data_IF_719934321408
#
_entry.id   IF_719934321408
#
_cell.length_a   1.000
_cell.length_b   1.000
_cell.length_c   1.000
_cell.angle_alpha   90.00
_cell.angle_beta   90.00
_cell.angle_gamma   90.00
#
_symmetry.space_group_name_H-M   'P 1'
#
loop_
_entity.id
_entity.type
_entity.pdbx_description
1 polymer ?
#
# COMPACT_ATOMS: atom_id res chain seq x y z
N UNK A 1 -0.14 5.49 -1.11
CA UNK A 1 0.65 5.30 -2.38
C UNK A 1 2.33 5.73 -1.63
N UNK A 2 3.21 5.37 -2.53
CA UNK A 2 4.90 5.82 -2.05
C UNK A 2 4.89 7.33 -2.84
N UNK A 3 5.58 8.16 -2.56
CA UNK A 3 5.62 9.64 -3.32
C UNK A 3 6.91 9.09 -3.90
N UNK A 4 6.93 9.53 -5.23
CA UNK A 4 8.42 9.30 -6.05
C UNK A 4 8.33 8.04 -6.47
N UNK A 5 7.48 7.43 -6.60
CA UNK A 5 7.49 5.70 -7.15
C UNK A 5 6.72 6.48 -8.64
N UNK A 6 6.98 5.81 -9.88
CA UNK A 6 6.84 6.04 -11.13
C UNK A 6 5.10 5.91 -10.89
N UNK A 7 4.65 4.67 -11.14
CA UNK A 7 3.52 4.42 -10.57
C UNK A 7 2.22 5.56 -10.06
N UNK A 8 2.81 6.49 -8.82
CA UNK A 8 2.27 6.97 -7.99
C UNK A 8 2.26 8.24 -8.88
N UNK A 9 2.82 8.71 -9.13
CA UNK A 9 3.77 10.14 -10.43
C UNK A 9 2.42 10.00 -11.87
N UNK A 10 2.10 8.72 -12.56
CA UNK A 10 1.49 8.49 -13.31
C UNK A 10 -0.18 8.88 -12.68
N UNK A 11 -0.38 8.65 -11.60
CA UNK A 11 -1.75 8.30 -11.18
C UNK A 11 -1.90 9.55 -10.75
N UNK A 12 -1.30 9.86 -10.02
CA UNK A 12 -1.82 11.54 -9.58
C UNK A 12 -1.79 12.67 -10.79
N UNK A 13 -0.65 12.52 -12.26
CA UNK A 13 -0.87 12.77 -13.17
C UNK A 13 -1.93 12.78 -14.22
N UNK A 14 -3.07 12.15 -13.36
CA UNK A 14 -4.19 11.96 -14.38
C UNK A 14 -4.95 13.16 -14.10
N UNK A 15 -4.85 13.89 -13.00
CA UNK A 15 -5.94 14.71 -12.23
C UNK A 15 -5.15 15.97 -12.13
N UNK A 16 -5.26 17.04 -12.50
CA UNK A 16 -5.17 18.92 -12.38
C UNK A 16 -4.95 18.84 -10.97
N UNK A 17 -3.66 19.47 -10.60
CA UNK A 17 -2.30 19.68 -8.89
C UNK A 17 -3.90 20.00 -8.13
N UNK A 18 -3.30 19.33 -6.95
CA UNK A 18 -4.50 19.76 -5.65
C UNK A 18 -5.49 19.03 -5.96
N UNK A 19 -5.95 18.35 -7.04
CA UNK A 19 -7.45 17.75 -6.87
C UNK A 19 -7.57 16.14 -6.09
N UNK A 20 -6.12 15.46 -6.58
CA UNK A 20 -5.66 14.34 -6.04
C UNK A 20 -4.57 14.78 -4.80
N UNK A 21 -5.16 13.94 -3.56
CA UNK A 21 -3.90 14.15 -2.52
C UNK A 21 -3.67 12.11 -2.06
N UNK A 22 -2.34 13.22 -1.91
CA UNK A 22 -1.01 11.68 -1.45
C UNK A 22 -1.07 11.29 0.08
N UNK A 23 -1.34 10.06 0.38
CA UNK A 23 -1.04 9.05 1.91
C UNK A 23 -0.50 8.75 1.78
N UNK A 24 0.41 8.22 2.71
CA UNK A 24 1.31 6.95 2.69
C UNK A 24 1.17 6.18 4.00
N UNK A 25 0.55 7.26 5.42
CA UNK A 25 0.23 6.88 6.74
C UNK A 25 -0.74 6.53 7.11
N UNK A 26 -1.19 6.29 8.01
CA UNK A 26 -2.55 6.55 8.95
C UNK A 26 -2.08 8.06 9.50
N UNK A 27 -0.80 8.29 9.87
CA UNK A 27 -0.97 9.71 10.56
C UNK A 27 -1.19 10.94 9.29
N UNK A 28 -0.62 10.93 8.05
CA UNK A 28 -0.73 11.81 6.91
C UNK A 28 -2.46 11.45 6.89
N UNK A 29 -3.21 10.57 6.98
CA UNK A 29 -4.73 10.89 7.24
C UNK A 29 -5.60 11.10 8.28
N UNK A 30 -4.78 11.73 9.50
CA UNK A 30 -5.24 12.65 10.14
C UNK A 30 -5.02 14.19 10.46
N UNK A 31 -4.18 14.29 9.34
CA UNK A 31 -3.60 15.82 8.66
C UNK A 31 -4.36 16.50 7.49
N UNK A 32 -5.19 15.38 6.87
CA UNK A 32 -5.69 15.42 5.36
C UNK A 32 -6.72 16.29 5.56
N UNK A 33 -6.79 17.49 4.32
CA UNK A 33 -7.68 18.53 4.35
C UNK A 33 -8.31 18.62 2.72
N UNK A 34 -9.72 18.21 2.78
CA UNK A 34 -10.13 17.92 1.76
C UNK A 34 -11.59 18.73 1.31
N UNK A 35 -11.36 19.69 -0.13
CA UNK A 35 -12.48 20.39 -0.53
C UNK A 35 -14.00 19.79 0.19
N UNK A 36 -14.43 18.72 0.19
CA UNK A 36 -15.84 17.98 0.33
C UNK A 36 -15.62 16.75 0.60
N UNK A 37 -15.84 16.38 2.14
CA UNK A 37 -15.97 15.17 2.37
C UNK A 37 -17.02 14.12 1.78
N UNK A 38 -18.26 14.64 1.55
CA UNK A 38 -19.14 14.15 0.86
C UNK A 38 -18.66 13.69 -0.41
N UNK A 39 -18.26 14.03 -1.13
CA UNK A 39 -17.46 13.84 -2.51
C UNK A 39 -16.21 13.37 -2.41
N UNK A 40 -15.71 12.32 -1.60
CA UNK A 40 -14.46 11.66 -1.69
C UNK A 40 -14.25 10.33 -2.66
N UNK A 41 -13.16 9.87 -3.03
CA UNK A 41 -13.06 8.58 -3.64
C UNK A 41 -11.51 8.42 -2.96
N UNK A 42 -11.04 7.13 -2.74
CA UNK A 42 -10.04 6.65 -2.44
C UNK A 42 -9.32 5.93 -3.60
N UNK A 43 -8.16 5.90 -4.37
CA UNK A 43 -7.19 4.70 -4.93
C UNK A 43 -6.04 4.51 -4.34
N UNK A 44 -5.44 3.02 -4.62
CA UNK A 44 -4.09 2.76 -4.31
C UNK A 44 -3.69 2.35 -4.93
N UNK A 45 -2.29 2.21 -4.62
CA UNK A 45 -0.96 1.90 -5.95
C UNK A 45 -1.17 0.19 -5.82
N UNK A 46 -0.80 -0.47 -6.73
CA UNK A 46 -1.07 -1.78 -6.82
C UNK A 46 -0.46 -2.89 -6.04
N UNK A 47 0.93 -2.23 -5.61
CA UNK A 47 2.08 -2.83 -5.06
C UNK A 47 2.70 -2.66 -3.87
N UNK A 48 1.52 -1.86 -3.01
CA UNK A 48 1.63 -1.68 -1.49
C UNK A 48 1.70 -3.00 -0.59
N UNK A 49 1.63 -3.02 0.87
CA UNK A 49 1.67 -4.29 1.65
C UNK A 49 0.08 -4.00 1.76
N UNK A 50 -0.36 -5.10 2.09
CA UNK A 50 -2.28 -5.28 2.02
C UNK A 50 -2.88 -5.09 3.17
N UNK A 51 -1.93 -5.19 4.41
CA UNK A 51 -1.91 -5.08 5.75
C UNK A 51 -2.25 -3.15 5.96
N UNK A 52 -1.06 -2.70 5.53
CA UNK A 52 -0.39 -1.67 6.06
C UNK A 52 -1.64 -0.52 5.11
N UNK A 53 -1.91 -0.67 4.05
CA UNK A 53 -3.11 -0.30 2.91
C UNK A 53 -4.28 -0.59 4.04
N UNK A 54 -4.83 -1.55 4.48
CA UNK A 54 -5.80 -1.76 5.15
C UNK A 54 -5.93 -0.63 6.40
N UNK A 55 -4.93 -0.65 6.94
CA UNK A 55 -4.71 0.13 8.50
C UNK A 55 -5.48 1.84 7.86
N UNK A 56 -4.52 2.30 6.60
CA UNK A 56 -4.92 3.41 6.16
C UNK A 56 -6.39 3.60 5.53
N UNK A 57 -6.90 2.65 4.79
CA UNK A 57 -8.57 2.55 4.18
C UNK A 57 -9.18 2.90 5.73
N UNK A 58 -8.93 2.06 6.80
CA UNK A 58 -9.59 2.03 7.94
C UNK A 58 -9.87 3.32 8.85
N UNK A 59 -8.82 3.92 8.57
CA UNK A 59 -8.53 5.07 9.07
C UNK A 59 -9.49 6.56 8.34
N UNK A 60 -9.26 6.22 7.23
CA UNK A 60 -9.83 6.95 6.12
C UNK A 60 -11.28 7.24 6.50
N UNK A 61 -11.85 5.77 6.25
CA UNK A 61 -13.11 5.61 6.50
C UNK A 61 -13.70 5.89 7.73
N UNK A 62 -13.35 6.09 8.89
CA UNK A 62 -13.01 6.43 9.99
C UNK A 62 -13.48 8.18 10.17
N UNK A 63 -12.40 8.47 9.43
CA UNK A 63 -12.33 10.08 9.18
C UNK A 63 -13.39 10.81 8.35
N UNK A 64 -13.81 10.48 7.30
CA UNK A 64 -14.36 10.36 5.71
C UNK A 64 -15.74 8.99 5.92
N UNK A 65 -16.64 8.97 6.52
CA UNK A 65 -17.58 8.28 6.32
C UNK A 65 -18.59 7.66 5.23
N UNK A 66 -18.23 9.00 4.35
CA UNK A 66 -19.05 8.84 3.08
C UNK A 66 -17.85 8.76 1.98
N UNK A 67 -16.97 8.54 2.10
CA UNK A 67 -15.79 8.24 1.13
C UNK A 67 -15.91 6.61 0.26
N UNK A 68 -15.95 6.75 -0.76
CA UNK A 68 -16.41 5.97 -1.94
C UNK A 68 -14.99 5.10 -1.89
N UNK A 69 -14.83 3.98 -1.69
CA UNK A 69 -13.96 2.96 -2.06
C UNK A 69 -14.34 2.33 -3.59
N UNK A 70 -13.39 1.92 -4.16
CA UNK A 70 -13.05 1.33 -5.62
C UNK A 70 -14.36 -0.20 -5.43
N UNK A 71 -14.50 -0.14 -6.63
CA UNK A 71 -15.30 -1.36 -6.77
C UNK A 71 -14.14 -2.78 -6.68
N UNK A 72 -13.19 -2.84 -6.93
CA UNK A 72 -12.15 -3.22 -6.97
C UNK A 72 -11.52 -3.73 -6.25
N UNK A 73 -10.07 -3.93 -5.03
CA UNK A 73 -9.35 -3.65 -4.52
C UNK A 73 -8.24 -3.14 -5.57
N UNK A 74 -7.49 -1.85 -5.72
CA UNK A 74 -6.44 -1.87 -6.59
C UNK A 74 -5.16 -2.76 -6.25
N UNK A 75 -5.05 -3.21 -5.10
CA UNK A 75 -3.97 -3.68 -5.10
C UNK A 75 -4.49 -4.82 -5.69
N UNK A 76 -3.49 -5.55 -7.00
CA UNK A 76 -3.57 -6.58 -7.50
C UNK A 76 -3.25 -7.58 -6.82
N UNK A 77 -4.33 -8.67 -7.61
CA UNK A 77 -4.00 -10.20 -6.76
C UNK A 77 -2.52 -10.81 -6.93
N UNK A 78 -1.46 -10.14 -7.85
CA UNK A 78 -0.33 -10.86 -7.74
C UNK A 78 0.33 -10.65 -6.71
N UNK A 79 0.12 -9.68 -6.06
CA UNK A 79 0.90 -8.74 -4.63
C UNK A 79 -0.19 -9.25 -3.58
N UNK A 80 -1.29 -9.48 -3.99
CA UNK A 80 -1.95 -10.26 -2.38
C UNK A 80 -1.36 -11.67 -2.29
N UNK A 81 -1.69 -12.34 -3.65
CA UNK A 81 -1.30 -13.58 -3.13
C UNK A 81 0.61 -14.12 -3.38
N UNK A 82 1.36 -13.25 -3.17
CA UNK A 82 2.45 -13.26 -3.26
C UNK A 82 2.58 -12.92 -1.61
N UNK A 83 2.55 -11.74 -0.56
CA UNK A 83 2.44 -11.26 0.14
C UNK A 83 1.74 -12.82 1.00
N UNK A 84 0.88 -13.22 0.75
CA UNK A 84 0.30 -14.28 1.51
C UNK A 84 1.18 -15.32 1.88
N UNK A 85 1.70 -16.00 0.41
CA UNK A 85 2.41 -16.60 0.58
C UNK A 85 4.07 -16.90 0.98
N UNK A 86 4.38 -15.48 1.14
CA UNK A 86 5.60 -15.48 2.11
C UNK A 86 4.98 -15.39 3.60
N UNK A 87 4.08 -15.08 3.58
CA UNK A 87 3.36 -15.20 5.42
C UNK A 87 4.16 -16.79 5.69
N UNK A 88 2.87 -17.16 4.99
CA UNK A 88 2.98 -19.08 5.05
C UNK A 88 4.50 -19.05 5.34
N UNK A 89 5.04 -19.35 4.10
CA UNK A 89 7.13 -19.52 3.89
C UNK A 89 7.53 -19.10 5.77
N UNK A 90 7.30 -17.99 5.53
CA UNK A 90 7.98 -17.06 7.06
C UNK A 90 7.39 -18.21 7.89
N UNK A 91 6.82 -18.48 8.60
CA UNK A 91 5.99 -19.27 9.65
C UNK A 91 7.09 -20.77 9.72
N UNK A 92 7.80 -21.38 8.75
CA UNK A 92 8.87 -22.70 8.51
C UNK A 92 9.86 -22.43 8.21
N UNK A 93 10.15 -20.91 7.75
CA UNK A 93 11.70 -20.32 7.66
C UNK A 93 12.37 -20.12 8.52
N UNK A 94 13.69 -20.42 9.00
CA UNK A 94 14.48 -19.41 9.92
C UNK A 94 15.31 -18.01 9.41
N UNK A 95 14.92 -18.18 7.71
CA UNK A 95 15.48 -17.15 6.90
C UNK A 95 14.72 -16.93 5.51
N UNK A 96 14.59 -15.96 5.00
CA UNK A 96 13.46 -15.53 3.67
C UNK A 96 14.50 -14.99 2.87
N UNK A 97 14.98 -15.52 1.36
CA UNK A 97 15.20 -14.52 0.48
C UNK A 97 14.32 -14.13 -0.46
N UNK A 98 14.60 -12.91 -1.08
CA UNK A 98 13.57 -12.33 -1.78
C UNK A 98 14.51 -11.88 -3.06
N UNK A 99 14.39 -12.99 -4.08
CA UNK A 99 14.89 -12.11 -5.30
C UNK A 99 14.24 -11.25 -6.38
N UNK A 100 15.08 -9.91 -6.16
CA UNK A 100 14.41 -8.61 -6.79
C UNK A 100 15.34 -7.32 -6.53
N UNK A 101 14.93 -6.66 -7.36
CA UNK A 101 15.50 -4.81 -7.32
C UNK A 101 15.48 -4.14 -6.53
N UNK A 102 15.98 -3.54 -5.41
CA UNK A 102 16.05 -2.60 -4.52
C UNK A 102 15.25 -1.80 -5.24
N UNK A 103 15.23 -1.47 -6.09
CA UNK A 103 13.68 -0.60 -6.38
C UNK A 103 12.65 -0.91 -7.06
N UNK A 104 12.10 -2.02 -6.58
CA UNK A 104 11.07 -2.99 -6.70
C UNK A 104 10.33 -2.95 -5.85
N UNK A 105 8.58 -2.05 -5.65
CA UNK A 105 7.84 -1.86 -4.87
C UNK A 105 7.60 -3.22 -3.73
N UNK A 106 7.19 -4.18 -4.93
CA UNK A 106 6.62 -5.57 -4.34
C UNK A 106 7.85 -6.53 -4.20
N UNK A 107 9.11 -6.70 -4.26
CA UNK A 107 9.77 -6.68 -4.00
C UNK A 107 10.51 -6.61 -2.68
N UNK A 108 10.33 -5.34 -2.17
CA UNK A 108 10.33 -4.89 -0.90
C UNK A 108 9.26 -4.85 0.21
N UNK A 109 8.14 -5.52 -0.40
CA UNK A 109 7.02 -5.80 0.75
C UNK A 109 7.15 -7.17 1.06
N UNK A 110 7.05 -7.86 -0.21
CA UNK A 110 7.58 -9.42 0.11
C UNK A 110 8.36 -9.53 1.74
N UNK A 111 10.07 -8.71 1.39
CA UNK A 111 10.88 -8.80 2.30
C UNK A 111 10.71 -7.79 3.82
N UNK A 112 10.38 -7.35 4.21
CA UNK A 112 9.15 -6.41 4.92
C UNK A 112 8.51 -7.35 5.90
N UNK A 113 7.62 -8.00 5.23
CA UNK A 113 6.77 -8.94 5.56
C UNK A 113 7.23 -10.48 6.30
N UNK A 114 8.21 -10.46 5.67
CA UNK A 114 8.94 -11.43 6.31
C UNK A 114 9.44 -10.92 7.75
N UNK A 115 10.13 -9.89 7.50
CA UNK A 115 10.55 -9.45 8.77
C UNK A 115 10.25 -9.05 9.87
N UNK A 116 9.15 -8.76 9.51
CA UNK A 116 7.43 -7.80 10.51
C UNK A 116 7.53 -9.91 11.24
N UNK A 117 7.14 -10.48 10.67
CA UNK A 117 7.21 -12.02 11.53
C UNK A 117 7.96 -12.14 12.27
N UNK A 118 9.09 -11.48 12.18
CA UNK A 118 10.25 -11.73 13.25
C UNK A 118 11.04 -12.99 12.52
N UNK A 119 11.34 -13.37 10.97
CA UNK A 119 12.02 -13.91 10.27
C UNK A 119 13.16 -12.62 9.62
N UNK A 120 14.66 -13.98 9.86
CA UNK A 120 15.22 -12.80 8.83
C UNK A 120 15.23 -12.88 7.31
N UNK A 121 15.18 -11.68 6.64
CA UNK A 121 14.53 -11.86 5.54
C UNK A 121 15.53 -10.57 4.63
N UNK A 122 16.01 -11.20 3.62
CA UNK A 122 17.01 -10.51 2.78
C UNK A 122 16.66 -10.22 1.38
N UNK A 123 17.22 -9.70 0.56
CA UNK A 123 16.81 -9.08 -0.88
C UNK A 123 18.35 -9.94 -1.50
N UNK A 124 18.11 -9.72 -3.12
CA UNK A 124 19.30 -10.57 -3.68
C UNK A 124 19.28 -10.28 -5.30
#
# INVERSE_FOLDING_TARGET
>A
GHKGHPEVEGTMGQLPPGVMLLVETVADVASLQVRNEEKLAHVSQTTLSVDETSGIIAALKQRFPHIKSPHKEDICYATTNRQDAVKKLAATCDVVIVVGSPNSSNSNRLREVAALLGVDAYMV
#
